data_IF_309763724674
#
_entry.id   IF_309763724674
#
_cell.length_a   1.000
_cell.length_b   1.000
_cell.length_c   1.000
_cell.angle_alpha   90.00
_cell.angle_beta   90.00
_cell.angle_gamma   90.00
#
_symmetry.space_group_name_H-M   'P 1'
#
loop_
_entity.id
_entity.type
_entity.pdbx_description
1 polymer ?
#
# COMPACT_ATOMS: atom_id res chain seq x y z
N UNK A 1 -13.77 2.15 4.66
CA UNK A 1 -12.50 2.28 3.89
C UNK A 1 -11.78 1.25 4.48
N UNK A 2 -11.54 0.05 3.56
CA UNK A 2 -10.62 -1.26 3.68
C UNK A 2 -8.87 -1.09 3.60
N UNK A 3 -8.70 -0.20 2.96
CA UNK A 3 -7.36 -0.04 2.24
C UNK A 3 -6.33 0.25 3.24
N UNK A 4 -6.58 1.15 4.01
CA UNK A 4 -6.01 1.90 4.64
C UNK A 4 -5.75 1.17 5.89
N UNK A 5 -6.39 0.21 5.81
CA UNK A 5 -6.24 -0.52 7.50
C UNK A 5 -4.95 -1.71 6.77
N UNK A 6 -5.79 -2.28 6.07
CA UNK A 6 -5.02 -3.29 4.97
C UNK A 6 -3.26 -2.70 4.90
N UNK A 7 -2.89 -1.34 4.36
CA UNK A 7 -1.69 -1.13 4.44
C UNK A 7 -1.15 -0.51 5.51
N UNK A 8 -1.85 -0.03 7.13
CA UNK A 8 -1.05 -0.01 8.31
C UNK A 8 -0.61 -1.76 8.48
N UNK A 9 -1.56 -2.74 8.13
CA UNK A 9 -1.20 -3.94 9.15
C UNK A 9 0.10 -4.69 8.14
N UNK A 10 -0.36 -4.19 6.60
CA UNK A 10 0.90 -4.37 5.89
C UNK A 10 2.63 -3.66 6.44
N UNK A 11 2.63 -2.37 6.23
CA UNK A 11 4.07 -1.85 7.02
C UNK A 11 4.41 -2.14 7.98
N UNK A 12 3.21 -2.18 8.93
CA UNK A 12 3.52 -2.85 10.30
C UNK A 12 4.25 -4.43 10.14
N UNK A 13 3.67 -4.73 9.95
CA UNK A 13 4.35 -6.53 9.60
C UNK A 13 5.83 -6.51 8.67
N UNK A 14 6.09 -5.61 7.88
CA UNK A 14 7.01 -5.39 7.11
C UNK A 14 8.02 -4.80 7.71
N UNK A 15 8.11 -3.60 8.68
CA UNK A 15 8.90 -3.14 9.11
C UNK A 15 9.03 -3.43 10.42
N UNK A 16 10.36 -3.89 11.52
CA UNK A 16 9.98 -4.48 12.44
C UNK A 16 10.23 -3.19 13.31
N UNK A 17 10.76 -2.13 13.17
CA UNK A 17 10.65 -0.97 13.67
C UNK A 17 9.24 -0.79 14.49
N UNK A 18 8.24 -0.31 13.54
CA UNK A 18 6.84 -0.36 13.68
C UNK A 18 6.15 -1.21 14.73
N UNK A 19 6.47 -2.31 14.62
CA UNK A 19 6.66 -3.54 15.35
C UNK A 19 6.53 -3.38 17.23
N UNK A 20 7.92 -2.25 17.18
CA UNK A 20 8.22 -2.08 18.93
C UNK A 20 7.81 -0.97 19.27
N UNK A 21 7.32 0.05 17.89
CA UNK A 21 6.64 1.60 18.43
C UNK A 21 5.44 1.57 17.38
N UNK A 22 4.38 1.31 17.42
CA UNK A 22 3.33 1.38 16.49
C UNK A 22 2.70 2.94 16.08
N UNK A 23 3.18 3.58 17.23
CA UNK A 23 2.27 5.09 17.29
C UNK A 23 3.72 5.80 16.65
N UNK A 24 4.44 5.41 16.15
CA UNK A 24 5.39 6.19 14.69
C UNK A 24 4.97 5.97 13.72
N UNK A 25 3.79 5.12 13.54
CA UNK A 25 3.39 5.45 11.87
C UNK A 25 1.60 5.66 12.48
N UNK A 26 1.46 7.02 11.36
CA UNK A 26 0.11 7.43 10.91
C UNK A 26 -0.60 7.51 10.35
N UNK A 27 -1.56 6.77 10.02
CA UNK A 27 -2.68 6.84 8.07
C UNK A 27 -3.60 7.76 8.45
N UNK A 28 -3.52 8.84 7.84
CA UNK A 28 -4.71 10.23 7.76
C UNK A 28 -5.56 9.96 6.17
N UNK A 29 -6.53 9.63 5.92
CA UNK A 29 -7.13 10.56 4.65
C UNK A 29 -7.67 11.81 4.57
N UNK A 30 -7.00 12.42 4.11
CA UNK A 30 -6.97 13.65 4.02
C UNK A 30 -7.97 14.14 2.96
N UNK A 31 -7.86 13.70 1.56
CA UNK A 31 -8.93 14.44 0.89
C UNK A 31 -9.36 12.98 0.08
N UNK A 32 -11.07 12.97 -0.65
CA UNK A 32 -12.03 11.79 -1.13
C UNK A 32 -12.69 12.88 -1.92
N UNK A 33 -13.16 11.55 -2.93
CA UNK A 33 -14.14 12.32 -3.61
C UNK A 33 -14.75 10.93 -3.67
N UNK A 34 -16.36 11.19 -3.94
CA UNK A 34 -17.50 10.24 -4.16
C UNK A 34 -17.76 9.70 -5.67
N UNK A 35 -17.51 9.19 -6.17
CA UNK A 35 -18.13 8.71 -8.08
C UNK A 35 -19.43 7.93 -7.87
N UNK A 36 -20.44 8.34 -8.03
CA UNK A 36 -21.11 7.46 -8.05
C UNK A 36 -21.93 7.47 -9.85
N UNK A 37 -22.76 6.45 -10.12
CA UNK A 37 -22.58 6.36 -11.77
C UNK A 37 -24.25 6.50 -11.52
N UNK A 38 -25.16 6.59 -12.51
CA UNK A 38 -26.26 6.81 -12.41
C UNK A 38 -26.86 5.21 -13.63
N UNK A 39 -27.27 4.12 -12.88
CA UNK A 39 -27.50 3.04 -13.27
C UNK A 39 -28.76 1.91 -12.39
N UNK A 40 -28.80 0.83 -12.76
CA UNK A 40 -29.62 -0.03 -11.70
C UNK A 40 -28.73 -0.47 -10.49
N UNK A 41 -27.66 -0.15 -10.28
CA UNK A 41 -26.64 -0.44 -8.92
C UNK A 41 -26.15 0.65 -8.47
N UNK A 42 -26.61 1.28 -7.44
CA UNK A 42 -26.61 1.97 -6.33
C UNK A 42 -25.00 1.66 -6.30
N UNK A 43 -24.33 1.10 -6.41
CA UNK A 43 -22.93 1.29 -6.15
C UNK A 43 -21.84 2.28 -6.62
N UNK A 44 -21.06 2.77 -5.74
CA UNK A 44 -19.40 4.32 -5.73
C UNK A 44 -18.96 3.45 -5.53
N UNK A 45 -18.02 4.55 -5.86
CA UNK A 45 -16.60 4.29 -6.14
C UNK A 45 -15.73 5.86 -5.15
N UNK A 46 -15.05 5.90 -4.23
CA UNK A 46 -14.01 6.12 -3.19
C UNK A 46 -13.06 6.70 -4.11
N UNK A 47 -12.60 7.78 -4.43
CA UNK A 47 -11.05 8.52 -4.60
C UNK A 47 -10.36 8.47 -3.16
N UNK A 48 -9.46 8.77 -3.20
CA UNK A 48 -8.80 9.50 -1.53
C UNK A 48 -7.63 9.19 -1.65
N UNK A 49 -7.02 10.44 -1.07
CA UNK A 49 -5.36 10.27 -0.97
C UNK A 49 -5.30 10.07 0.53
N UNK A 50 -4.55 8.70 1.15
CA UNK A 50 -4.00 8.34 2.65
C UNK A 50 -2.74 9.02 2.49
N UNK A 51 -2.45 9.89 3.50
CA UNK A 51 -0.86 10.19 4.38
C UNK A 51 -0.47 9.10 4.75
N UNK A 52 0.76 8.72 4.92
CA UNK A 52 1.60 7.95 5.62
C UNK A 52 2.29 8.69 5.76
N UNK A 53 2.43 8.85 7.85
CA UNK A 53 3.70 9.58 8.21
C UNK A 53 4.08 8.55 9.28
N UNK A 54 5.89 8.32 9.09
CA UNK A 54 6.14 7.74 9.60
C UNK A 54 7.68 8.61 10.75
N UNK A 55 7.53 8.63 12.06
CA UNK A 55 8.03 10.16 12.68
C UNK A 55 9.27 8.70 13.24
N UNK A 56 10.44 9.65 12.96
CA UNK A 56 11.50 9.29 13.83
C UNK A 56 12.06 8.31 13.13
N UNK A 57 12.27 7.80 11.86
CA UNK A 57 12.14 6.67 11.55
C UNK A 57 14.03 7.00 10.94
N UNK A 58 14.53 5.78 11.54
CA UNK A 58 15.97 5.34 11.67
C UNK A 58 16.78 4.56 10.72
N UNK A 59 15.98 4.19 9.82
CA UNK A 59 15.99 3.38 8.36
C UNK A 59 16.93 4.02 7.89
N UNK A 60 16.77 3.52 6.54
CA UNK A 60 16.92 4.01 5.13
C UNK A 60 15.73 4.12 4.19
N UNK A 61 14.69 5.05 4.25
CA UNK A 61 13.85 5.35 3.34
C UNK A 61 13.25 4.84 2.28
N UNK A 62 14.36 4.05 1.54
CA UNK A 62 14.21 3.13 0.46
C UNK A 62 13.78 1.75 0.86
N UNK A 63 13.91 1.62 1.87
CA UNK A 63 13.15 0.24 3.40
C UNK A 63 11.82 0.35 3.73
N UNK A 64 11.27 1.27 3.20
CA UNK A 64 9.84 1.94 3.70
C UNK A 64 9.28 1.73 2.19
N UNK A 65 9.62 1.66 0.76
CA UNK A 65 8.75 2.24 -0.48
C UNK A 65 8.83 0.72 -0.76
N UNK A 66 10.03 0.20 -0.43
CA UNK A 66 9.44 -1.82 -1.27
C UNK A 66 8.36 -2.08 -0.58
N UNK A 67 8.14 -2.53 0.59
CA UNK A 67 6.55 -2.96 1.20
C UNK A 67 5.59 -2.18 0.70
N UNK A 68 6.03 -0.81 0.45
CA UNK A 68 4.81 -0.12 -0.14
C UNK A 68 4.22 0.01 -1.48
N UNK A 69 5.31 -0.46 -2.46
CA UNK A 69 4.98 -0.89 -3.78
C UNK A 69 4.95 -2.05 -3.91
N UNK A 70 5.06 -3.11 -3.37
CA UNK A 70 4.44 -4.38 -2.95
C UNK A 70 2.82 -4.45 -2.63
N UNK A 71 2.67 -3.66 -1.49
CA UNK A 71 1.29 -3.10 -1.07
C UNK A 71 0.16 -2.96 -2.52
N UNK A 72 0.98 -1.78 -2.85
CA UNK A 72 0.40 -1.39 -4.23
C UNK A 72 0.24 -2.37 -5.43
N UNK A 73 1.10 -2.79 -5.60
CA UNK A 73 0.80 -3.85 -7.21
C UNK A 73 -0.44 -4.88 -6.14
N UNK A 74 -0.57 -5.13 -4.98
CA UNK A 74 -1.56 -6.00 -5.33
C UNK A 74 -3.31 -5.40 -4.87
N UNK A 75 -3.23 -4.23 -3.98
CA UNK A 75 -4.42 -3.34 -3.70
C UNK A 75 -4.46 -2.17 -4.68
N UNK A 76 -3.30 -1.46 -5.48
CA UNK A 76 -4.17 -0.53 -6.08
C UNK A 76 -3.47 -0.45 -7.48
N UNK A 77 -3.26 -1.39 -8.07
CA UNK A 77 -2.86 -1.84 -9.62
C UNK A 77 -2.58 -1.27 -10.90
N UNK A 78 -4.42 -0.40 -10.76
CA UNK A 78 -4.52 1.09 -11.63
C UNK A 78 -3.50 1.94 -11.56
N UNK A 79 -3.52 2.20 -10.39
CA UNK A 79 -2.49 3.18 -9.97
C UNK A 79 -0.95 3.37 -11.17
N UNK A 80 -0.62 1.86 -11.13
CA UNK A 80 0.93 1.82 -11.48
C UNK A 80 0.60 1.29 -13.00
N UNK A 81 -0.43 0.69 -13.47
CA UNK A 81 -1.13 0.45 -15.29
C UNK A 81 -0.91 1.59 -15.55
N UNK A 82 -1.16 3.18 -15.02
CA UNK A 82 -1.02 4.64 -15.94
C UNK A 82 0.25 4.67 -15.82
N UNK A 83 1.03 4.86 -16.98
CA UNK A 83 2.00 5.80 -16.82
C UNK A 83 2.33 7.18 -16.06
N UNK A 84 1.34 8.14 -16.24
CA UNK A 84 1.19 9.41 -15.79
C UNK A 84 0.85 8.92 -14.55
N UNK A 85 -0.45 8.43 -13.77
CA UNK A 85 -0.23 8.32 -12.46
C UNK A 85 0.67 7.61 -11.83
N UNK A 86 1.17 6.53 -12.58
CA UNK A 86 2.31 5.70 -11.71
C UNK A 86 3.82 6.09 -11.00
N UNK A 87 3.72 7.41 -11.95
CA UNK A 87 5.30 8.36 -12.02
C UNK A 87 4.64 9.41 -10.96
N UNK A 88 3.78 10.19 -11.33
CA UNK A 88 3.53 11.53 -10.53
C UNK A 88 2.34 11.41 -9.23
N UNK A 89 1.87 10.47 -9.30
CA UNK A 89 0.84 10.18 -8.27
C UNK A 89 1.02 9.97 -6.83
N UNK A 90 2.69 9.17 -6.27
CA UNK A 90 2.76 9.14 -5.46
C UNK A 90 3.96 9.92 -4.94
N UNK A 91 3.93 10.80 -4.07
CA UNK A 91 4.87 11.55 -3.35
C UNK A 91 4.90 11.58 -2.24
N UNK A 92 6.79 11.58 -2.29
CA UNK A 92 6.80 11.84 -0.53
C UNK A 92 7.87 13.15 -0.13
N UNK A 93 7.80 13.02 1.17
CA UNK A 93 8.25 14.20 1.56
C UNK A 93 9.56 13.31 2.84
N UNK A 94 10.77 13.91 2.99
CA UNK A 94 11.34 13.67 3.74
C UNK A 94 12.28 14.77 5.08
N UNK A 95 11.93 14.93 6.21
CA UNK A 95 12.58 15.82 6.76
C UNK A 95 13.39 15.53 7.68
N UNK A 96 14.44 15.53 7.96
CA UNK A 96 15.22 15.23 9.11
C UNK A 96 15.36 15.72 10.28
N UNK A 97 15.27 15.29 11.47
CA UNK A 97 15.06 15.21 12.71
C UNK A 97 16.75 15.82 13.60
N UNK A 98 17.39 14.41 12.96
CA UNK A 98 18.67 14.42 13.74
C UNK A 98 19.76 13.91 12.84
N UNK A 99 20.61 13.54 13.00
CA UNK A 99 22.23 12.81 12.48
C UNK A 99 21.73 11.67 12.44
N UNK A 100 20.35 11.34 12.49
CA UNK A 100 20.16 9.32 12.78
C UNK A 100 18.80 9.36 12.27
N UNK A 101 18.18 10.34 12.57
CA UNK A 101 16.56 9.83 12.47
C UNK A 101 15.65 11.10 11.73
N UNK A 102 15.25 10.47 10.75
CA UNK A 102 14.14 11.16 9.55
C UNK A 102 12.52 11.48 9.78
N UNK A 103 11.77 12.08 9.73
CA UNK A 103 10.29 12.06 9.39
C UNK A 103 10.07 12.07 7.96
N UNK A 104 9.23 10.77 7.95
CA UNK A 104 9.06 10.41 6.10
C UNK A 104 7.42 10.45 5.96
N UNK A 105 6.93 11.67 5.16
CA UNK A 105 5.24 11.54 4.89
C UNK A 105 5.19 11.37 3.27
N UNK A 106 4.31 10.75 2.96
CA UNK A 106 4.31 9.64 2.09
C UNK A 106 2.54 10.19 1.55
N UNK A 107 2.15 10.45 0.25
CA UNK A 107 0.98 10.89 -0.38
C UNK A 107 0.80 9.83 -0.97
N UNK A 108 -0.19 8.84 -0.89
CA UNK A 108 -1.12 8.01 -1.73
C UNK A 108 -2.63 8.00 -2.13
N UNK A 109 -2.83 8.07 -3.68
CA UNK A 109 -4.21 8.23 -3.87
C UNK A 109 -4.52 6.46 -3.99
N UNK A 110 -5.64 6.62 -3.63
CA UNK A 110 -6.06 5.31 -3.59
C UNK A 110 -8.07 5.31 -3.93
N UNK A 111 -8.26 4.08 -4.45
CA UNK A 111 -9.80 3.65 -5.06
C UNK A 111 -10.24 2.71 -4.22
N UNK A 112 -11.44 2.90 -3.61
CA UNK A 112 -12.46 1.89 -3.12
C UNK A 112 -13.58 1.64 -3.86
N UNK A 113 -14.08 0.51 -4.79
CA UNK A 113 -14.97 0.32 -5.46
C UNK A 113 -16.38 -0.22 -4.90
N UNK A 114 -17.43 0.23 -4.15
CA UNK A 114 -18.57 -0.28 -3.24
C UNK A 114 -19.59 -0.71 -4.16
N UNK A 115 -19.88 -2.38 -4.22
CA UNK A 115 -21.13 -3.04 -5.06
C UNK A 115 -22.37 -2.75 -3.93
N UNK A 116 -23.21 -2.37 -4.16
CA UNK A 116 -24.75 -2.48 -3.18
C UNK A 116 -25.75 -3.46 -3.86
N UNK A 117 -25.78 -4.52 -3.56
CA UNK A 117 -26.96 -5.45 -3.70
C UNK A 117 -28.05 -5.19 -2.81
N UNK A 118 -29.18 -5.39 -3.06
CA UNK A 118 -30.32 -5.52 -2.11
C UNK A 118 -30.78 -6.75 -2.46
N UNK A 119 -31.24 -7.50 -1.15
CA UNK A 119 -32.44 -8.56 -0.91
C UNK A 119 -33.60 -8.73 -1.32
N UNK A 120 -33.83 -10.14 -1.48
CA UNK A 120 -35.43 -10.08 -1.06
C UNK A 120 -36.30 -9.62 -0.69
N UNK A 121 -35.82 -8.79 0.85
CA UNK A 121 -36.89 -8.14 2.03
C UNK A 121 -36.35 -6.67 1.73
N UNK A 122 -35.94 -6.00 0.59
CA UNK A 122 -35.45 -4.45 0.40
C UNK A 122 -34.37 -4.37 1.61
N UNK A 123 -33.57 -4.71 1.67
CA UNK A 123 -32.17 -4.32 2.61
C UNK A 123 -30.94 -4.46 2.06
N UNK A 124 -30.47 -3.44 1.91
CA UNK A 124 -29.43 -3.30 1.49
C UNK A 124 -27.73 -3.44 1.75
N UNK A 125 -27.23 -4.37 1.19
CA UNK A 125 -25.66 -4.94 1.64
C UNK A 125 -24.85 -4.18 0.77
N UNK A 126 -23.75 -3.79 1.44
CA UNK A 126 -22.40 -3.06 0.77
C UNK A 126 -21.58 -3.67 0.91
N UNK A 127 -20.88 -4.42 -0.01
CA UNK A 127 -19.78 -5.23 -0.32
C UNK A 127 -18.28 -4.41 -1.03
N UNK A 128 -17.13 -4.26 -0.67
CA UNK A 128 -15.77 -4.26 -1.15
C UNK A 128 -15.82 -5.10 -2.84
N UNK A 129 -15.23 -4.40 -3.60
CA UNK A 129 -15.01 -4.85 -4.99
C UNK A 129 -13.85 -5.30 -4.79
N UNK A 130 -13.44 -6.89 -5.17
CA UNK A 130 -11.73 -7.56 -4.65
C UNK A 130 -11.01 -6.70 -6.23
N UNK A 131 -9.90 -6.04 -5.98
CA UNK A 131 -8.98 -6.29 -7.04
C UNK A 131 -8.83 -7.25 -8.03
N UNK A 132 -8.71 -7.17 -9.23
CA UNK A 132 -8.63 -7.64 -9.86
C UNK A 132 -7.74 -8.72 -9.92
N UNK A 133 -7.31 -9.72 -10.01
CA UNK A 133 -6.04 -11.21 -9.83
C UNK A 133 -4.91 -10.59 -11.18
N UNK A 134 -3.84 -10.34 -10.50
CA UNK A 134 -2.97 -10.35 -11.97
C UNK A 134 -2.35 -11.70 -12.75
N UNK A 135 -2.92 -11.48 -13.95
CA UNK A 135 -3.27 -12.83 -14.97
C UNK A 135 -1.39 -13.43 -15.06
N UNK A 136 -0.05 -13.23 -14.35
CA UNK A 136 0.92 -13.15 -15.11
C UNK A 136 1.89 -13.35 -14.09
N UNK A 137 1.57 -13.00 -12.67
CA UNK A 137 2.18 -13.23 -11.39
C UNK A 137 1.51 -14.27 -10.06
N UNK A 138 2.03 -15.39 -10.31
CA UNK A 138 1.77 -16.48 -9.05
C UNK A 138 1.17 -15.55 -7.68
N UNK A 139 0.65 -15.69 -7.18
CA UNK A 139 -0.11 -14.71 -5.70
C UNK A 139 1.43 -15.50 -4.96
N UNK A 140 2.37 -13.99 -4.73
CA UNK A 140 2.52 -13.83 -3.32
C UNK A 140 1.98 -14.17 -2.37
N UNK A 141 2.53 -15.93 -2.26
CA UNK A 141 1.73 -16.40 -0.79
C UNK A 141 1.89 -15.72 0.45
N UNK A 142 2.61 -14.93 0.61
CA UNK A 142 3.34 -14.30 1.85
C UNK A 142 4.07 -13.26 1.54
N UNK A 143 3.98 -11.83 1.07
CA UNK A 143 4.84 -10.78 0.60
C UNK A 143 5.55 -10.19 2.36
N UNK A 144 5.28 -9.92 3.39
CA UNK A 144 5.69 -10.39 4.37
C UNK A 144 7.05 -11.23 4.60
N UNK A 145 6.88 -12.58 4.32
CA UNK A 145 8.08 -13.51 4.34
C UNK A 145 9.09 -13.28 3.68
N UNK A 146 8.46 -12.59 2.12
CA UNK A 146 9.74 -12.61 1.28
C UNK A 146 10.51 -11.20 1.88
N UNK A 147 9.93 -9.97 2.24
CA UNK A 147 10.58 -8.86 2.66
C UNK A 147 11.21 -8.82 4.21
N UNK A 148 10.55 -10.03 5.00
CA UNK A 148 12.18 -10.63 6.46
C UNK A 148 12.60 -11.25 5.48
N UNK A 149 13.06 -12.18 4.44
CA UNK A 149 13.72 -12.90 3.90
C UNK A 149 14.72 -11.68 3.21
N UNK A 150 14.59 -10.30 2.57
CA UNK A 150 15.51 -9.93 2.00
C UNK A 150 16.46 -8.65 3.06
N UNK A 151 15.80 -8.36 3.94
CA UNK A 151 16.06 -7.93 4.97
C UNK A 151 16.96 -8.61 6.43
N UNK A 152 16.79 -9.92 6.75
CA UNK A 152 17.42 -10.39 7.00
C UNK A 152 19.26 -10.77 7.05
N UNK A 153 19.89 -10.21 8.18
CA UNK A 153 21.09 -10.49 7.73
C UNK A 153 21.62 -11.73 7.03
N UNK A 154 21.98 -11.68 6.15
CA UNK A 154 22.40 -13.28 5.54
C UNK A 154 21.45 -13.72 4.36
N UNK A 155 20.51 -12.72 4.07
CA UNK A 155 19.24 -13.27 3.49
C UNK A 155 19.79 -13.46 1.78
N UNK A 156 18.49 -13.88 0.84
CA UNK A 156 18.71 -14.57 -0.78
C UNK A 156 19.77 -13.59 -1.31
N UNK A 157 19.31 -12.29 -0.79
CA UNK A 157 19.53 -10.71 -1.88
C UNK A 157 21.19 -11.30 -2.43
N UNK A 158 22.66 -11.65 -2.04
CA UNK A 158 23.55 -12.33 -2.34
C UNK A 158 23.63 -13.32 -3.41
N UNK A 159 22.57 -14.10 -3.15
CA UNK A 159 22.43 -15.04 -4.14
C UNK A 159 21.79 -14.63 -5.15
N UNK A 160 20.72 -13.78 -5.58
CA UNK A 160 20.40 -12.83 -6.25
C UNK A 160 20.99 -12.38 -7.30
N UNK A 161 21.63 -11.27 -6.77
CA UNK A 161 22.74 -10.70 -7.17
C UNK A 161 23.93 -11.34 -7.84
N UNK A 162 24.16 -12.33 -7.09
CA UNK A 162 25.83 -13.17 -7.99
C UNK A 162 24.80 -13.96 -8.82
N UNK A 163 23.97 -14.49 -9.19
CA UNK A 163 23.08 -14.76 -10.57
C UNK A 163 23.01 -13.21 -12.08
N UNK A 164 23.08 -12.22 -11.60
CA UNK A 164 23.14 -11.21 -12.60
C UNK A 164 24.48 -11.20 -13.09
N UNK A 165 25.87 -11.41 -12.39
CA UNK A 165 27.24 -11.06 -13.09
C UNK A 165 27.42 -11.92 -14.13
N UNK A 166 26.88 -13.20 -14.29
CA UNK A 166 27.44 -14.09 -15.49
C UNK A 166 26.57 -14.24 -16.02
N UNK A 167 26.16 -13.13 -17.62
CA UNK A 167 25.68 -13.06 -18.80
C UNK A 167 26.13 -12.37 -19.68
#
# INVERSE_FOLDING_TARGET
MQKPASLRTHLTAALPELAREPDALALYVTKGTLALRDGDNLGFEYRYTVDIVLLNYRGDPAQIMLPLALWIRANQRELIQNHQTGVDGITFEVDPVDNQAVDVQISLPLSEAIDILADDADRYQASFRAEPPMPDLEPMTDPVALLRQIYAPGGPLKELLAGYEGG
#
